data_IF_416828885065
#
_entry.id   IF_416828885065
#
_cell.length_a   1.000
_cell.length_b   1.000
_cell.length_c   1.000
_cell.angle_alpha   90.00
_cell.angle_beta   90.00
_cell.angle_gamma   90.00
#
_symmetry.space_group_name_H-M   'P 1'
#
loop_
_entity.id
_entity.type
_entity.pdbx_description
1 polymer ?
#
# COMPACT_ATOMS: atom_id res chain seq x y z
N UNK A 1 -22.31 -36.05 6.96
CA UNK A 1 -23.13 -35.19 6.14
C UNK A 1 -22.38 -33.35 7.52
N UNK A 2 -21.74 -33.00 6.79
CA UNK A 2 -21.47 -31.30 6.87
C UNK A 2 -21.88 -30.32 6.56
N UNK A 3 -22.65 -29.65 7.54
CA UNK A 3 -23.66 -28.30 7.72
C UNK A 3 -22.13 -27.18 7.33
N UNK A 4 -22.39 -26.56 6.29
CA UNK A 4 -22.15 -25.49 5.62
C UNK A 4 -22.66 -24.61 6.40
N UNK A 5 -21.70 -23.61 6.64
CA UNK A 5 -22.33 -22.45 7.62
C UNK A 5 -22.50 -21.49 6.55
N UNK A 6 -23.59 -21.14 6.26
CA UNK A 6 -24.26 -19.44 5.37
C UNK A 6 -23.89 -18.60 6.20
N UNK A 7 -22.75 -18.05 5.84
CA UNK A 7 -22.22 -16.80 6.03
C UNK A 7 -23.28 -15.90 4.91
N UNK A 8 -24.32 -15.48 5.82
CA UNK A 8 -25.46 -14.42 5.32
C UNK A 8 -25.56 -13.11 5.77
N UNK A 9 -24.02 -12.36 6.43
CA UNK A 9 -24.23 -11.15 6.90
C UNK A 9 -23.14 -10.26 6.06
N UNK A 10 -23.98 -9.41 5.31
CA UNK A 10 -23.29 -8.56 4.60
C UNK A 10 -22.46 -7.72 5.85
N UNK A 11 -21.33 -7.48 5.92
CA UNK A 11 -20.15 -7.50 6.71
C UNK A 11 -20.77 -5.90 6.42
N UNK A 12 -20.80 -4.93 7.59
CA UNK A 12 -21.48 -3.79 8.04
C UNK A 12 -19.42 -3.31 7.99
N UNK A 13 -18.86 -2.67 6.77
CA UNK A 13 -17.82 -2.00 6.95
C UNK A 13 -17.92 -0.62 7.77
N UNK A 14 -17.62 -0.51 9.20
CA UNK A 14 -17.57 0.93 9.43
C UNK A 14 -17.07 2.20 9.25
N UNK A 15 -18.54 2.84 8.32
CA UNK A 15 -17.75 4.30 7.55
C UNK A 15 -16.48 5.14 8.64
N UNK A 16 -15.53 5.16 8.13
CA UNK A 16 -14.28 6.03 8.81
C UNK A 16 -14.72 7.28 7.44
N UNK A 17 -14.58 8.02 8.60
CA UNK A 17 -14.54 9.67 8.08
C UNK A 17 -13.20 9.69 7.47
N UNK A 18 -13.53 9.99 6.14
CA UNK A 18 -11.94 10.44 5.53
C UNK A 18 -11.52 12.01 5.90
N UNK A 19 -10.03 11.82 6.46
CA UNK A 19 -9.32 12.71 6.78
C UNK A 19 -9.66 13.97 5.64
N UNK A 20 -9.03 14.99 6.31
CA UNK A 20 -9.21 16.51 5.02
C UNK A 20 -8.01 16.35 4.21
N UNK A 21 -7.01 15.48 5.34
CA UNK A 21 -5.74 15.38 4.34
C UNK A 21 -5.04 13.84 4.25
N UNK A 22 -5.66 13.03 3.50
CA UNK A 22 -5.28 11.82 4.22
C UNK A 22 -3.88 11.50 3.54
N UNK A 23 -3.58 11.97 2.85
CA UNK A 23 -2.08 11.83 2.88
C UNK A 23 -1.06 11.92 3.66
N UNK A 24 -1.55 13.66 4.26
CA UNK A 24 -0.69 13.73 5.49
C UNK A 24 -0.92 12.96 6.59
N UNK A 25 -2.27 12.16 7.44
CA UNK A 25 -2.45 11.83 8.03
C UNK A 25 -1.64 10.29 7.93
N UNK A 26 -1.54 9.55 6.67
CA UNK A 26 -0.48 8.33 6.46
C UNK A 26 0.81 8.68 7.17
N UNK A 27 1.29 9.88 6.27
CA UNK A 27 2.77 9.98 6.05
C UNK A 27 2.92 10.42 7.83
N UNK A 28 2.11 10.83 8.82
CA UNK A 28 1.87 10.94 9.85
C UNK A 28 2.24 9.90 10.93
N UNK A 29 1.32 8.78 10.92
CA UNK A 29 1.22 7.66 11.10
C UNK A 29 2.20 6.55 11.28
N UNK A 30 2.98 6.36 9.71
CA UNK A 30 4.03 6.09 9.09
C UNK A 30 5.33 6.56 9.88
N UNK A 31 5.18 7.70 10.43
CA UNK A 31 6.31 8.07 11.03
C UNK A 31 6.36 7.87 12.57
N UNK A 32 5.63 7.93 13.39
CA UNK A 32 5.29 7.33 14.47
C UNK A 32 5.59 6.06 15.07
N UNK A 33 5.05 5.07 13.70
CA UNK A 33 5.41 4.17 14.21
C UNK A 33 6.68 3.26 13.67
N UNK A 34 7.52 4.48 13.04
CA UNK A 34 9.19 3.98 12.60
C UNK A 34 9.89 4.64 14.15
N UNK A 35 9.08 5.42 14.60
CA UNK A 35 9.91 6.10 15.25
C UNK A 35 10.02 5.11 16.44
N UNK A 36 8.56 4.78 17.26
CA UNK A 36 8.40 3.92 18.01
C UNK A 36 8.79 2.96 18.25
N UNK A 37 8.89 2.24 17.31
CA UNK A 37 9.40 0.43 16.92
C UNK A 37 10.72 0.41 16.45
N UNK A 38 11.66 1.46 16.04
CA UNK A 38 12.28 1.87 15.50
C UNK A 38 12.36 1.46 14.17
N UNK A 39 11.52 0.34 13.32
CA UNK A 39 11.21 -0.06 12.19
C UNK A 39 11.92 0.71 11.11
N UNK A 40 13.12 0.15 10.23
CA UNK A 40 13.30 0.71 8.81
C UNK A 40 12.21 1.43 8.35
N UNK A 41 11.63 2.07 7.69
CA UNK A 41 10.83 2.57 6.81
C UNK A 41 11.37 3.49 5.86
N UNK A 42 11.54 2.22 4.70
CA UNK A 42 11.84 2.39 3.01
C UNK A 42 10.88 2.79 2.70
N UNK A 43 10.71 4.43 1.40
CA UNK A 43 9.86 4.15 0.52
C UNK A 43 9.69 3.13 -0.33
N UNK A 44 8.99 2.09 -0.04
CA UNK A 44 8.25 1.20 -1.56
C UNK A 44 8.47 1.95 -2.98
N UNK A 45 8.81 1.26 -4.03
CA UNK A 45 7.87 1.76 -5.20
C UNK A 45 6.45 1.51 -5.01
N UNK A 46 5.76 2.19 -5.87
CA UNK A 46 4.32 1.71 -5.81
C UNK A 46 3.74 1.80 -7.59
N UNK A 47 2.45 1.90 -7.66
CA UNK A 47 1.57 1.50 -9.09
C UNK A 47 1.04 2.99 -8.96
N UNK A 48 1.41 3.16 -10.30
CA UNK A 48 1.13 4.22 -10.99
C UNK A 48 -0.01 4.35 -12.54
N UNK A 49 -0.99 4.55 -12.63
CA UNK A 49 -1.99 4.74 -13.59
C UNK A 49 -1.41 5.97 -14.46
N UNK A 50 -1.12 5.28 -15.76
CA UNK A 50 -0.46 5.88 -16.77
C UNK A 50 -1.94 6.73 -17.27
N UNK A 51 -1.70 8.06 -18.51
CA UNK A 51 -2.83 8.89 -18.88
C UNK A 51 -3.37 7.51 -19.88
N UNK A 52 -2.74 6.27 -20.32
CA UNK A 52 -3.42 5.46 -20.97
C UNK A 52 -4.09 4.52 -20.11
N UNK A 53 -4.26 4.37 -18.96
CA UNK A 53 -4.42 3.12 -18.36
C UNK A 53 -4.08 2.24 -18.11
N UNK A 54 -3.19 2.23 -17.88
CA UNK A 54 -1.47 0.81 -17.80
C UNK A 54 -1.01 1.56 -16.60
N UNK A 55 -0.78 0.52 -16.01
CA UNK A 55 -0.10 0.16 -14.67
C UNK A 55 1.67 0.10 -15.00
N UNK A 56 1.89 1.41 -14.61
CA UNK A 56 3.34 1.64 -14.18
C UNK A 56 3.91 1.53 -12.87
N UNK A 57 5.10 0.70 -13.00
CA UNK A 57 5.95 1.32 -11.33
C UNK A 57 6.27 2.38 -11.50
N UNK A 58 6.29 2.85 -10.57
CA UNK A 58 7.18 4.27 -10.18
C UNK A 58 8.70 4.21 -10.03
N UNK A 59 9.64 2.98 -10.52
CA UNK A 59 10.58 2.47 -10.37
C UNK A 59 11.33 3.05 -11.31
N UNK A 60 10.25 3.56 -12.73
CA UNK A 60 10.54 3.90 -13.95
C UNK A 60 11.53 2.37 -14.96
N UNK A 61 11.65 1.48 -14.27
CA UNK A 61 12.12 0.46 -15.78
C UNK A 61 10.77 0.22 -16.11
N UNK A 62 10.99 0.45 -17.75
CA UNK A 62 10.36 -0.90 -18.64
C UNK A 62 10.10 -1.98 -18.16
N UNK A 63 9.00 -2.35 -18.30
CA UNK A 63 8.36 -3.93 -18.16
C UNK A 63 8.75 -4.85 -16.89
N UNK A 64 9.01 -3.91 -15.65
CA UNK A 64 9.37 -4.14 -14.06
C UNK A 64 8.27 -5.32 -13.76
N UNK A 65 9.06 -6.62 -13.20
CA UNK A 65 8.76 -8.21 -12.79
C UNK A 65 8.10 -8.01 -11.63
N UNK A 66 7.97 -7.19 -10.71
CA UNK A 66 7.63 -6.87 -9.33
C UNK A 66 7.04 -5.54 -9.26
N UNK A 67 6.04 -5.29 -9.63
CA UNK A 67 5.51 -3.55 -10.07
C UNK A 67 5.34 -3.51 -8.07
N UNK A 68 5.96 -2.65 -7.77
CA UNK A 68 5.56 -2.05 -5.86
C UNK A 68 6.02 -2.89 -5.06
N UNK A 69 6.77 -3.92 -5.32
CA UNK A 69 7.21 -4.74 -4.37
C UNK A 69 9.43 -4.38 -4.18
N UNK A 70 9.53 -3.39 -4.67
CA UNK A 70 10.74 -3.56 -4.13
C UNK A 70 11.18 -1.78 -3.87
N UNK A 71 12.14 -2.11 -3.00
CA UNK A 71 12.25 -0.58 -2.39
C UNK A 71 12.63 0.64 -3.36
N UNK A 72 12.25 1.77 -3.53
CA UNK A 72 12.21 2.65 -4.34
C UNK A 72 13.89 3.60 -4.73
N UNK A 73 14.78 3.19 -3.60
CA UNK A 73 16.34 3.59 -3.79
C UNK A 73 16.69 2.25 -4.82
N UNK A 74 17.61 2.75 -5.67
CA UNK A 74 18.32 1.73 -6.86
C UNK A 74 19.42 0.90 -5.91
N UNK A 75 19.71 1.66 -5.33
CA UNK A 75 20.95 1.18 -3.82
C UNK A 75 20.53 0.29 -2.64
N UNK A 76 19.40 -0.40 -2.74
CA UNK A 76 18.99 -1.34 -1.71
C UNK A 76 19.28 -2.84 -2.67
N UNK A 77 20.30 -3.62 -2.28
CA UNK A 77 20.81 -4.93 -2.83
C UNK A 77 19.01 -5.67 -2.12
N UNK A 78 18.53 -5.95 -3.18
CA UNK A 78 17.62 -6.90 -3.31
C UNK A 78 18.41 -8.38 -2.96
#
# INVERSE_FOLDING_TARGET
MNDTLGVNSATHVPSQSRPADPAGELSAAALFYAEEWHWQVSLGTWLEMSEDGARRCSCATDGCPTPGAHPARRNWKS
#
